data_IF_956276474798
#
_entry.id   IF_956276474798
#
_cell.length_a   1.000
_cell.length_b   1.000
_cell.length_c   1.000
_cell.angle_alpha   90.00
_cell.angle_beta   90.00
_cell.angle_gamma   90.00
#
_symmetry.space_group_name_H-M   'P 1'
#
loop_
_entity.id
_entity.type
_entity.pdbx_description
1 polymer ?
#
# COMPACT_ATOMS: atom_id res chain seq x y z
N UNK A 1 -12.70 -0.15 6.82
CA UNK A 1 -11.59 -0.34 6.04
C UNK A 1 -10.64 0.98 5.86
N UNK A 2 -11.04 2.16 6.00
CA UNK A 2 -10.21 3.38 6.35
C UNK A 2 -9.16 2.88 7.41
N UNK A 3 -9.65 2.88 8.50
CA UNK A 3 -8.65 1.98 9.86
C UNK A 3 -8.10 0.93 9.60
N UNK A 4 -7.82 0.53 8.93
CA UNK A 4 -7.13 -0.50 8.58
C UNK A 4 -5.91 -0.50 7.51
N UNK A 5 -6.87 -0.05 6.51
CA UNK A 5 -5.80 0.67 5.63
C UNK A 5 -4.66 1.92 6.08
N UNK A 6 -5.01 2.69 7.03
CA UNK A 6 -4.18 3.69 7.38
C UNK A 6 -3.19 2.62 8.78
N UNK A 7 -3.79 1.70 9.37
CA UNK A 7 -3.04 0.75 10.20
C UNK A 7 -1.77 0.49 9.80
N UNK A 8 -2.02 0.02 8.20
CA UNK A 8 -1.21 -0.79 7.57
C UNK A 8 0.38 0.17 6.61
N UNK A 9 -0.39 1.56 6.67
CA UNK A 9 0.44 2.71 5.95
C UNK A 9 1.13 3.58 6.60
N UNK A 10 0.03 4.92 6.73
CA UNK A 10 0.97 6.17 7.55
C UNK A 10 1.20 5.93 8.90
N UNK A 11 -0.12 5.31 9.83
CA UNK A 11 0.57 4.79 11.06
C UNK A 11 1.16 3.36 11.00
N UNK A 12 1.61 2.71 10.55
CA UNK A 12 2.85 2.19 10.81
C UNK A 12 4.17 2.91 10.50
N UNK A 13 4.22 3.44 10.01
CA UNK A 13 5.02 4.57 9.09
C UNK A 13 5.51 5.20 10.23
N UNK A 14 4.33 5.94 11.03
CA UNK A 14 4.51 6.98 12.31
C UNK A 14 5.44 5.67 13.28
N UNK A 15 4.96 4.86 13.89
CA UNK A 15 5.24 4.30 14.87
C UNK A 15 6.90 3.36 14.49
N UNK A 16 6.93 3.26 13.10
CA UNK A 16 8.76 3.24 12.85
C UNK A 16 9.36 4.60 12.85
N UNK A 17 8.51 5.53 13.67
CA UNK A 17 9.60 6.76 12.74
C UNK A 17 10.29 6.99 11.52
N UNK A 18 9.62 6.58 10.26
CA UNK A 18 9.36 6.80 9.15
C UNK A 18 8.90 7.37 8.04
N UNK A 19 7.44 8.41 9.14
CA UNK A 19 6.84 8.87 8.28
C UNK A 19 7.07 10.36 7.86
N UNK A 20 8.62 10.89 7.66
CA UNK A 20 8.59 11.66 6.64
C UNK A 20 9.42 10.70 5.23
N UNK A 21 9.24 9.38 5.39
CA UNK A 21 10.43 8.75 4.39
C UNK A 21 8.80 7.71 3.59
N UNK A 22 7.84 7.39 3.92
CA UNK A 22 6.94 6.39 3.85
C UNK A 22 5.75 6.45 4.74
N UNK A 23 4.50 5.63 3.62
CA UNK A 23 3.36 5.33 4.51
C UNK A 23 2.53 6.63 3.89
N UNK A 24 2.60 7.38 3.06
CA UNK A 24 1.99 7.92 1.88
C UNK A 24 2.35 8.39 0.42
N UNK A 25 1.37 8.80 -0.42
CA UNK A 25 2.08 8.92 -1.87
C UNK A 25 2.27 10.57 -1.45
N UNK A 26 3.38 11.37 -1.46
CA UNK A 26 3.68 12.68 -1.41
C UNK A 26 5.24 13.24 -1.82
N UNK A 27 5.08 14.11 -2.47
CA UNK A 27 6.34 14.59 -3.24
C UNK A 27 7.67 14.47 -1.79
N UNK A 28 8.62 14.19 -2.23
CA UNK A 28 9.99 13.99 -1.13
C UNK A 28 10.11 12.59 -0.48
N UNK A 29 8.65 11.30 -0.90
CA UNK A 29 8.92 10.39 0.14
C UNK A 29 9.36 9.22 -0.78
N UNK A 30 9.90 8.17 -0.67
CA UNK A 30 10.29 6.80 -1.29
C UNK A 30 8.77 6.52 -2.47
N UNK A 31 8.85 6.06 -3.66
CA UNK A 31 8.20 6.16 -3.95
C UNK A 31 7.76 4.33 -3.83
N UNK A 32 7.45 3.57 -3.02
CA UNK A 32 6.68 2.83 -2.17
C UNK A 32 5.43 2.07 -2.11
N UNK A 33 4.94 1.50 -3.77
CA UNK A 33 3.21 1.41 -3.43
C UNK A 33 3.20 -0.09 -4.27
N UNK A 34 2.31 -0.05 -3.70
CA UNK A 34 1.26 -1.35 -4.90
C UNK A 34 0.12 -0.90 -5.48
N UNK A 35 0.12 -1.70 -6.86
CA UNK A 35 -1.20 -2.13 -7.38
C UNK A 35 -2.17 -2.85 -7.04
N UNK A 36 -2.87 -2.91 -6.85
CA UNK A 36 -4.01 -3.93 -6.31
C UNK A 36 -5.02 -4.22 -7.79
N UNK A 37 -5.52 -5.37 -7.87
CA UNK A 37 -6.43 -5.84 -8.93
C UNK A 37 -7.98 -5.65 -8.97
N UNK A 38 -8.51 -5.12 -7.40
CA UNK A 38 -9.36 -4.55 -6.96
C UNK A 38 -9.28 -3.58 -5.68
N UNK A 39 -10.26 -2.35 -5.83
CA UNK A 39 -10.16 -1.94 -4.53
C UNK A 39 -10.65 -2.47 -3.41
N UNK A 40 -10.04 -2.68 -2.51
CA UNK A 40 -10.83 -3.27 -0.89
C UNK A 40 -11.79 -2.62 -0.61
N UNK A 41 -11.83 -1.29 -0.95
CA UNK A 41 -13.17 -0.55 0.05
C UNK A 41 -14.49 -0.94 -0.95
N UNK A 42 -14.18 -1.74 -1.88
CA UNK A 42 -15.51 -2.30 -2.75
C UNK A 42 -16.05 -3.35 -2.64
N UNK A 43 -15.03 -4.62 -2.34
CA UNK A 43 -14.87 -5.54 -2.23
C UNK A 43 -15.77 -6.18 -0.78
N UNK A 44 -16.41 -7.20 -0.10
CA UNK A 44 -16.65 -7.87 0.59
C UNK A 44 -15.91 -8.17 1.30
N UNK A 45 -15.96 -7.87 3.17
CA UNK A 45 -14.99 -8.23 4.10
C UNK A 45 -14.10 -9.44 3.69
N UNK A 46 -14.42 -10.88 3.16
CA UNK A 46 -14.30 -11.82 3.36
C UNK A 46 -13.38 -12.16 2.36
N UNK A 47 -13.51 -10.99 0.85
CA UNK A 47 -12.53 -11.25 -0.05
C UNK A 47 -11.68 -10.64 -0.32
N UNK A 48 -11.34 -9.61 0.71
CA UNK A 48 -10.17 -8.72 0.47
C UNK A 48 -8.91 -9.67 0.93
N UNK A 49 -8.67 -10.85 1.49
CA UNK A 49 -7.38 -12.00 1.41
C UNK A 49 -7.41 -12.82 -0.28
N UNK A 50 -8.58 -12.13 -0.93
CA UNK A 50 -8.21 -12.86 -2.51
C UNK A 50 -8.76 -11.91 -3.96
N UNK A 51 -7.81 -10.49 -2.99
CA UNK A 51 -7.62 -9.14 -4.19
C UNK A 51 -5.51 -9.65 -4.27
N UNK A 52 -5.30 -9.83 -5.18
CA UNK A 52 -4.08 -10.10 -5.97
C UNK A 52 -3.25 -8.46 -5.98
N UNK A 53 -2.34 -8.58 -5.55
CA UNK A 53 -1.28 -7.63 -6.27
C UNK A 53 -0.87 -7.63 -7.44
N UNK A 54 -1.36 -6.74 -8.39
CA UNK A 54 -1.00 -6.66 -9.50
C UNK A 54 0.50 -6.04 -9.89
N UNK A 55 1.18 -5.18 -8.85
CA UNK A 55 2.26 -4.05 -9.42
C UNK A 55 3.27 -3.98 -7.44
N UNK A 56 3.79 -4.41 -7.69
CA UNK A 56 4.81 -3.52 -6.96
C UNK A 56 5.73 -3.02 -7.06
N UNK A 57 6.10 -1.42 -6.56
CA UNK A 57 7.11 -0.23 -6.53
C UNK A 57 7.75 -0.25 -5.39
N UNK A 58 8.94 -0.59 -5.34
CA UNK A 58 10.28 0.44 -4.65
C UNK A 58 11.24 0.93 -5.10
N UNK A 59 11.08 2.24 -4.57
CA UNK A 59 12.14 3.59 -4.59
C UNK A 59 12.08 3.50 -6.32
N UNK A 60 10.93 4.19 -6.50
CA UNK A 60 10.20 4.29 -8.14
C UNK A 60 10.82 3.17 -8.76
N UNK A 61 11.03 2.06 -8.34
CA UNK A 61 11.72 0.98 -9.14
C UNK A 61 10.26 -0.33 -9.59
N UNK A 62 9.85 -0.70 -10.59
CA UNK A 62 8.98 -1.69 -10.21
C UNK A 62 10.02 -2.87 -10.14
N UNK A 63 9.37 -3.91 -8.79
CA UNK A 63 9.58 -5.34 -8.56
C UNK A 63 9.10 -6.54 -8.65
N UNK A 64 7.85 -6.22 -9.02
CA UNK A 64 6.93 -7.30 -9.15
C UNK A 64 5.73 -6.79 -9.45
N UNK A 65 5.36 -7.36 -10.88
CA UNK A 65 4.16 -7.35 -11.43
C UNK A 65 3.55 -8.90 -11.88
N UNK A 66 2.27 -8.75 -11.63
CA UNK A 66 1.93 -10.11 -11.94
C UNK A 66 1.60 -10.52 -13.55
N UNK A 67 1.95 -11.57 -13.97
CA UNK A 67 2.08 -12.20 -15.65
C UNK A 67 0.51 -11.99 -15.74
#
# INVERSE_FOLDING_TARGET
>A
MEAAIRAVTINAAWQCFSEQEVGSLEVGKLADLVILERDPRSVAPNEIAEIKVFETWLDGNPVYRSA
#
